data_IF_554963475968
#
_entry.id   IF_554963475968
#
_cell.length_a   1.000
_cell.length_b   1.000
_cell.length_c   1.000
_cell.angle_alpha   90.00
_cell.angle_beta   90.00
_cell.angle_gamma   90.00
#
_symmetry.space_group_name_H-M   'P 1'
#
loop_
_entity.id
_entity.type
_entity.pdbx_description
1 polymer ?
#
# COMPACT_ATOMS: atom_id res chain seq x y z
N UNK A 1 51.28 -1.49 -28.86
CA UNK A 1 50.70 -2.74 -28.24
C UNK A 1 50.67 -1.77 -26.05
N UNK A 2 49.86 -2.02 -25.33
CA UNK A 2 49.58 -2.07 -24.37
C UNK A 2 48.31 -2.29 -23.86
N UNK A 3 48.52 -3.91 -23.13
CA UNK A 3 47.01 -4.17 -22.46
C UNK A 3 47.46 -4.42 -21.33
N UNK A 4 47.09 -3.35 -20.76
CA UNK A 4 47.30 -3.74 -19.17
C UNK A 4 46.13 -2.89 -18.02
N UNK A 5 44.81 -3.30 -18.14
CA UNK A 5 43.68 -2.70 -17.22
C UNK A 5 42.43 -4.11 -16.47
N UNK A 6 42.82 -4.83 -16.71
CA UNK A 6 41.96 -6.16 -15.80
C UNK A 6 42.55 -5.96 -14.51
N UNK A 7 41.68 -5.13 -13.85
CA UNK A 7 41.91 -5.21 -12.03
C UNK A 7 40.79 -5.63 -11.84
N UNK A 8 40.72 -7.21 -11.18
CA UNK A 8 39.93 -7.67 -10.30
C UNK A 8 39.63 -7.02 -9.42
N UNK A 9 38.23 -7.05 -9.39
CA UNK A 9 37.71 -6.53 -8.00
C UNK A 9 37.48 -7.98 -7.18
N UNK A 10 38.58 -8.15 -6.35
CA UNK A 10 38.43 -9.25 -4.95
C UNK A 10 38.27 -8.09 -3.90
N UNK A 11 37.01 -8.19 -3.95
CA UNK A 11 36.75 -7.92 -2.67
C UNK A 11 36.92 -9.00 -1.83
N UNK A 12 38.21 -8.57 -0.54
CA UNK A 12 38.27 -9.51 0.56
C UNK A 12 37.17 -9.41 1.52
N UNK A 13 36.74 -10.88 1.87
CA UNK A 13 35.83 -11.05 2.99
C UNK A 13 36.29 -10.52 4.25
N UNK A 14 36.15 -9.45 4.75
CA UNK A 14 36.20 -9.13 5.98
C UNK A 14 35.39 -9.84 6.94
N UNK A 15 35.77 -10.49 7.77
CA UNK A 15 35.12 -11.12 9.02
C UNK A 15 34.72 -10.41 9.75
N UNK A 16 33.26 -9.24 9.63
CA UNK A 16 33.32 -8.23 10.81
C UNK A 16 32.93 -9.03 12.08
N UNK A 17 33.25 -9.23 13.17
CA UNK A 17 32.60 -9.37 13.95
C UNK A 17 31.63 -8.43 14.59
N UNK A 18 30.64 -8.61 13.65
CA UNK A 18 28.92 -7.60 13.86
C UNK A 18 28.39 -8.37 15.09
N UNK A 19 28.56 -8.05 16.36
CA UNK A 19 28.13 -8.33 17.50
C UNK A 19 26.38 -7.96 16.69
N UNK A 20 25.94 -9.37 17.05
CA UNK A 20 24.63 -9.19 16.50
C UNK A 20 23.69 -8.73 18.22
N UNK A 21 23.20 -7.93 17.80
CA UNK A 21 21.90 -7.37 18.29
C UNK A 21 21.19 -8.12 17.56
N UNK A 22 20.74 -9.13 17.87
CA UNK A 22 19.59 -9.73 17.73
C UNK A 22 18.72 -9.01 18.48
N UNK A 23 17.47 -8.39 17.78
CA UNK A 23 16.08 -8.55 18.23
C UNK A 23 16.05 -10.55 18.56
N UNK A 24 15.89 -10.77 20.06
CA UNK A 24 15.31 -12.30 20.34
C UNK A 24 13.80 -11.91 20.38
N UNK A 25 13.21 -11.76 19.12
CA UNK A 25 12.12 -11.61 19.41
C UNK A 25 11.79 -13.15 20.21
N UNK A 26 12.25 -13.41 21.22
CA UNK A 26 11.83 -14.69 21.97
C UNK A 26 10.03 -14.53 22.19
N UNK A 27 9.86 -15.56 21.74
CA UNK A 27 8.35 -16.20 21.41
C UNK A 27 8.04 -16.22 22.82
N UNK A 28 8.01 -15.60 23.72
CA UNK A 28 6.80 -14.95 24.86
C UNK A 28 5.52 -15.99 24.98
N UNK A 29 6.05 -17.25 25.29
CA UNK A 29 4.90 -18.08 25.67
C UNK A 29 4.28 -17.76 26.79
N UNK A 30 3.02 -17.42 26.50
CA UNK A 30 2.63 -16.32 27.84
C UNK A 30 2.47 -17.51 28.60
N UNK A 31 3.30 -17.29 29.88
CA UNK A 31 3.18 -17.43 31.20
C UNK A 31 2.06 -17.97 31.96
N UNK A 32 1.26 -18.88 31.63
CA UNK A 32 -0.04 -18.79 31.59
C UNK A 32 0.43 -18.64 33.37
N UNK A 33 -0.71 -17.88 34.03
CA UNK A 33 -0.97 -18.09 35.91
C UNK A 33 -1.29 -19.30 36.21
N UNK A 34 -0.76 -19.70 36.85
CA UNK A 34 -1.07 -20.97 37.13
C UNK A 34 -1.99 -20.46 38.70
N UNK A 35 -2.94 -20.87 37.78
CA UNK A 35 -4.95 -20.23 38.72
C UNK A 35 -4.67 -22.50 39.25
N UNK A 36 -4.56 -22.21 40.68
CA UNK A 36 -4.53 -23.19 41.66
C UNK A 36 -5.89 -23.50 41.53
N UNK A 37 -6.27 -24.40 40.07
CA UNK A 37 -7.46 -25.24 40.31
C UNK A 37 -7.36 -26.63 41.02
N UNK A 38 -8.42 -26.60 42.44
CA UNK A 38 -8.87 -27.83 43.09
C UNK A 38 -9.23 -28.62 42.12
N UNK A 39 -9.84 -28.56 40.98
CA UNK A 39 -9.97 -29.69 40.00
C UNK A 39 -9.06 -30.75 39.25
N UNK A 40 -9.43 -32.23 39.84
CA UNK A 40 -8.18 -33.17 39.47
C UNK A 40 -7.91 -32.96 37.65
N UNK A 41 -7.12 -32.66 37.11
CA UNK A 41 -6.60 -32.83 36.20
C UNK A 41 -7.02 -34.45 35.57
N UNK A 42 -7.68 -34.51 34.59
CA UNK A 42 -8.33 -36.04 34.59
C UNK A 42 -7.83 -35.67 32.73
N UNK A 43 -6.39 -35.88 32.29
CA UNK A 43 -5.81 -36.45 30.92
C UNK A 43 -6.81 -37.44 29.70
N UNK A 44 -7.77 -37.55 30.49
CA UNK A 44 -8.79 -38.48 29.52
C UNK A 44 -10.02 -37.55 29.29
N UNK A 45 -10.33 -37.33 28.05
CA UNK A 45 -11.61 -36.71 27.69
C UNK A 45 -13.06 -37.47 28.19
N UNK A 46 -13.22 -37.37 28.96
CA UNK A 46 -14.98 -38.10 29.01
C UNK A 46 -15.35 -38.54 27.96
N UNK A 47 -15.59 -39.49 27.24
CA UNK A 47 -15.92 -40.41 26.07
C UNK A 47 -17.35 -40.50 26.29
N UNK A 48 -18.60 -39.38 25.84
CA UNK A 48 -19.43 -39.28 25.33
C UNK A 48 -20.30 -41.25 25.27
N UNK A 49 -20.75 -41.65 25.16
CA UNK A 49 -21.70 -42.56 24.85
C UNK A 49 -21.56 -42.64 22.87
N UNK A 50 -21.28 -42.97 22.44
CA UNK A 50 -21.15 -43.57 21.22
C UNK A 50 -23.02 -43.44 20.85
N UNK A 51 -23.71 -42.63 20.47
CA UNK A 51 -25.04 -42.72 19.87
C UNK A 51 -24.85 -43.93 18.46
N UNK A 52 -25.63 -44.72 18.99
CA UNK A 52 -25.55 -45.91 17.84
C UNK A 52 -26.36 -45.34 16.63
N UNK A 53 -25.10 -44.88 15.47
CA UNK A 53 -25.50 -44.05 14.48
C UNK A 53 -26.29 -42.82 14.71
N UNK A 54 -25.37 -41.66 14.87
CA UNK A 54 -25.76 -40.27 14.59
C UNK A 54 -25.47 -40.21 12.95
N UNK A 55 -26.48 -39.67 12.59
CA UNK A 55 -27.11 -39.22 11.03
C UNK A 55 -25.47 -39.12 10.49
N UNK A 56 -25.32 -39.41 9.38
CA UNK A 56 -23.61 -39.88 8.66
C UNK A 56 -23.91 -38.10 8.28
N UNK A 57 -22.47 -38.04 8.67
CA UNK A 57 -22.07 -36.31 8.04
C UNK A 57 -22.12 -36.08 6.94
N UNK A 58 -22.83 -35.13 6.25
CA UNK A 58 -23.46 -34.86 5.08
C UNK A 58 -22.27 -34.75 4.16
N UNK A 59 -22.48 -35.49 2.80
CA UNK A 59 -21.25 -36.05 2.40
C UNK A 59 -20.84 -34.29 1.44
N UNK A 60 -21.33 -33.35 1.64
CA UNK A 60 -20.84 -31.75 1.22
C UNK A 60 -20.30 -31.44 2.06
N UNK A 61 -20.24 -31.56 3.50
CA UNK A 61 -19.36 -31.33 4.91
C UNK A 61 -18.07 -31.84 4.40
N UNK A 62 -17.86 -33.31 4.09
CA UNK A 62 -16.76 -34.20 3.48
C UNK A 62 -16.11 -33.92 2.69
N UNK A 63 -16.46 -33.27 1.25
CA UNK A 63 -16.21 -32.57 0.16
C UNK A 63 -15.69 -31.45 0.24
N UNK A 64 -16.19 -31.00 1.43
CA UNK A 64 -15.31 -29.11 1.81
C UNK A 64 -14.69 -29.23 2.51
N UNK A 65 -14.44 -30.20 3.63
CA UNK A 65 -13.59 -30.63 4.35
C UNK A 65 -12.29 -31.05 3.44
N UNK A 66 -12.86 -31.88 2.72
CA UNK A 66 -11.62 -32.81 1.58
C UNK A 66 -11.17 -31.58 0.56
N UNK A 67 -11.85 -30.81 -0.21
CA UNK A 67 -10.77 -29.40 -0.69
C UNK A 67 -10.53 -28.52 0.04
N UNK A 68 -10.70 -28.19 1.45
CA UNK A 68 -10.21 -27.07 2.22
C UNK A 68 -8.91 -27.83 2.41
N UNK A 69 -8.95 -29.28 3.20
CA UNK A 69 -7.54 -29.31 3.98
C UNK A 69 -7.06 -30.58 3.11
N UNK A 70 -6.94 -31.05 1.61
CA UNK A 70 -6.44 -31.92 1.02
C UNK A 70 -4.83 -31.49 0.70
N UNK A 71 -3.98 -32.23 0.68
CA UNK A 71 -2.40 -32.46 0.55
C UNK A 71 -2.41 -32.28 -0.92
N UNK A 72 -2.98 -32.55 -1.94
CA UNK A 72 -2.97 -32.40 -3.01
C UNK A 72 -1.57 -31.26 -4.30
N UNK A 73 -1.45 -30.30 -2.81
CA UNK A 73 -0.20 -29.41 -3.04
C UNK A 73 0.78 -30.39 -3.62
N UNK A 74 1.14 -30.04 -4.84
CA UNK A 74 2.69 -30.73 -5.52
C UNK A 74 3.74 -30.55 -4.97
N UNK A 75 4.45 -31.66 -5.23
CA UNK A 75 5.69 -31.39 -4.22
C UNK A 75 6.70 -29.88 -5.09
N UNK A 76 7.30 -29.74 -3.65
CA UNK A 76 8.24 -28.19 -4.21
C UNK A 76 9.19 -28.56 -5.32
N UNK A 77 8.87 -27.56 -6.25
CA UNK A 77 9.66 -27.65 -7.23
C UNK A 77 11.36 -27.54 -7.31
N UNK A 78 11.76 -28.40 -7.71
CA UNK A 78 13.24 -28.42 -8.08
C UNK A 78 13.62 -28.23 -9.25
N UNK A 79 14.65 -27.30 -9.26
CA UNK A 79 15.01 -26.90 -10.73
C UNK A 79 16.86 -27.27 -10.75
N UNK A 80 17.30 -27.68 -11.96
CA UNK A 80 18.72 -27.75 -12.22
C UNK A 80 19.54 -26.50 -12.26
N UNK A 81 20.60 -26.52 -12.65
CA UNK A 81 21.13 -24.95 -11.82
C UNK A 81 21.30 -24.49 -12.94
N UNK A 82 21.00 -24.55 -14.37
CA UNK A 82 20.82 -23.83 -15.51
C UNK A 82 19.21 -23.09 -15.14
N UNK A 83 18.32 -23.66 -15.16
CA UNK A 83 17.30 -23.48 -15.13
C UNK A 83 17.26 -22.53 -13.64
N UNK A 84 17.28 -23.16 -12.59
CA UNK A 84 17.43 -22.01 -11.05
C UNK A 84 18.60 -20.58 -11.52
N UNK A 85 19.05 -20.77 -12.03
CA UNK A 85 20.10 -19.42 -12.77
C UNK A 85 18.99 -18.23 -13.84
N UNK A 86 17.91 -18.78 -14.71
CA UNK A 86 17.78 -18.35 -15.17
C UNK A 86 16.11 -17.71 -14.54
N UNK A 87 15.47 -18.32 -13.72
CA UNK A 87 14.85 -18.10 -12.85
C UNK A 87 14.77 -16.81 -12.46
N UNK A 88 16.56 -17.13 -11.36
CA UNK A 88 16.80 -15.82 -10.21
C UNK A 88 17.14 -14.57 -11.50
N UNK A 89 17.71 -14.93 -12.70
CA UNK A 89 17.89 -13.44 -13.59
C UNK A 89 16.74 -13.14 -13.46
N UNK A 90 15.37 -13.74 -14.32
CA UNK A 90 14.14 -13.16 -14.40
C UNK A 90 13.51 -12.25 -13.34
N UNK A 91 13.74 -13.25 -12.25
CA UNK A 91 13.28 -12.56 -10.74
C UNK A 91 13.77 -11.25 -10.15
N UNK A 92 15.04 -11.25 -10.56
CA UNK A 92 15.87 -9.62 -9.85
C UNK A 92 15.60 -8.70 -11.32
N UNK A 93 14.93 -9.29 -12.54
CA UNK A 93 14.89 -7.90 -13.55
C UNK A 93 13.66 -7.51 -13.30
N UNK A 94 12.77 -8.70 -12.86
CA UNK A 94 11.50 -7.96 -12.73
C UNK A 94 11.20 -7.51 -11.39
N UNK A 95 12.23 -7.58 -10.20
CA UNK A 95 11.86 -7.08 -9.07
C UNK A 95 12.70 -5.59 -9.28
N UNK A 96 13.76 -5.34 -10.22
CA UNK A 96 14.48 -3.78 -10.57
C UNK A 96 13.45 -3.17 -11.48
N UNK A 97 12.57 -3.71 -12.44
CA UNK A 97 11.53 -3.29 -13.35
C UNK A 97 10.56 -2.45 -12.23
N UNK A 98 10.08 -3.02 -10.63
CA UNK A 98 8.62 -2.60 -9.72
C UNK A 98 9.43 -1.89 -9.51
N UNK A 99 10.93 -1.39 -8.92
CA UNK A 99 11.51 -0.47 -8.20
C UNK A 99 11.11 0.28 -9.27
N UNK A 100 11.72 0.03 -10.31
CA UNK A 100 11.38 1.56 -11.35
C UNK A 100 10.55 2.52 -11.58
N UNK A 101 9.38 1.42 -11.85
CA UNK A 101 7.71 1.64 -11.85
C UNK A 101 7.27 2.65 -10.59
N UNK A 102 7.76 2.28 -9.57
CA UNK A 102 7.26 2.88 -8.40
C UNK A 102 7.98 3.93 -7.95
N UNK A 103 9.27 4.27 -8.67
CA UNK A 103 10.18 5.17 -8.46
C UNK A 103 9.20 6.24 -9.61
N UNK A 104 9.04 5.90 -10.89
CA UNK A 104 8.30 6.76 -11.67
C UNK A 104 6.78 7.31 -10.87
N UNK A 105 6.24 6.55 -10.83
CA UNK A 105 5.15 6.59 -9.74
C UNK A 105 4.64 7.95 -8.70
N UNK A 106 5.93 7.84 -7.83
CA UNK A 106 6.53 8.92 -6.85
C UNK A 106 6.65 9.90 -7.25
N UNK A 107 7.45 10.15 -8.25
CA UNK A 107 7.76 11.19 -9.03
C UNK A 107 6.88 11.96 -9.49
N UNK A 108 5.88 11.11 -10.38
CA UNK A 108 4.68 11.71 -10.94
C UNK A 108 3.75 11.94 -9.79
N UNK A 109 3.33 11.47 -9.05
CA UNK A 109 2.58 11.77 -7.82
C UNK A 109 3.51 13.33 -7.35
N UNK A 110 4.55 13.40 -6.95
CA UNK A 110 5.33 14.36 -6.17
C UNK A 110 5.45 15.65 -7.44
N UNK A 111 5.36 15.55 -9.01
CA UNK A 111 5.44 16.55 -10.08
C UNK A 111 4.12 17.09 -9.88
N UNK A 112 2.85 16.31 -9.62
CA UNK A 112 1.13 16.70 -9.56
C UNK A 112 1.19 17.67 -8.56
N UNK A 113 2.02 16.99 -7.10
CA UNK A 113 1.70 17.55 -5.66
C UNK A 113 2.37 19.47 -6.22
N UNK A 114 3.80 19.18 -6.66
CA UNK A 114 4.44 20.34 -7.36
C UNK A 114 3.72 21.20 -7.92
N UNK A 115 3.41 20.66 -9.07
CA UNK A 115 2.41 21.83 -9.66
C UNK A 115 0.83 22.31 -8.70
N UNK A 116 0.69 21.71 -7.95
CA UNK A 116 -0.83 22.24 -7.47
C UNK A 116 -0.38 22.86 -6.69
N UNK A 117 0.57 22.94 -5.43
CA UNK A 117 1.35 23.89 -4.37
C UNK A 117 1.34 25.11 -5.47
N UNK A 118 2.17 25.26 -6.63
CA UNK A 118 2.82 26.04 -7.55
C UNK A 118 1.22 26.94 -7.81
N UNK A 119 0.48 26.44 -7.71
CA UNK A 119 -1.02 27.11 -8.32
C UNK A 119 -1.35 27.53 -7.13
N UNK A 120 -2.18 26.88 -5.66
CA UNK A 120 -2.43 27.65 -4.50
C UNK A 120 -1.53 28.60 -4.39
N UNK A 121 0.08 28.36 -4.57
CA UNK A 121 0.62 30.02 -4.13
C UNK A 121 0.57 31.18 -4.87
N UNK A 122 -0.09 30.52 -6.43
CA UNK A 122 -0.37 31.83 -7.20
C UNK A 122 -1.89 33.13 -6.58
N UNK A 123 -2.50 31.48 -6.69
CA UNK A 123 -4.11 32.22 -5.99
C UNK A 123 -3.62 32.83 -4.54
N UNK A 124 -2.57 32.57 -3.46
CA UNK A 124 -2.71 33.32 -2.29
C UNK A 124 -2.15 34.58 -2.62
N UNK A 125 -1.21 34.64 -4.01
CA UNK A 125 -0.80 36.05 -4.12
C UNK A 125 -1.57 36.67 -5.01
N UNK A 126 -3.06 36.38 -5.39
CA UNK A 126 -3.54 36.94 -6.48
C UNK A 126 -4.69 37.51 -5.66
N UNK A 127 -4.83 39.21 -6.65
CA UNK A 127 -5.86 40.51 -6.13
C UNK A 127 -6.73 39.54 -7.11
N UNK A 128 -8.29 40.52 -6.74
CA UNK A 128 -9.46 40.66 -7.08
C UNK A 128 -9.27 40.70 -8.76
N UNK A 129 -8.29 41.90 -9.27
CA UNK A 129 -8.14 41.84 -10.64
C UNK A 129 -7.57 40.62 -11.53
N UNK A 130 -6.94 39.63 -11.12
CA UNK A 130 -6.20 38.56 -11.26
C UNK A 130 -4.58 38.53 -11.39
N UNK A 131 -3.99 40.06 -10.60
CA UNK A 131 -2.76 40.14 -10.86
C UNK A 131 -1.99 39.75 -9.38
N UNK A 132 -0.55 39.38 -9.59
CA UNK A 132 0.27 38.78 -8.47
C UNK A 132 0.43 39.89 -7.99
N UNK A 133 0.24 39.93 -6.65
CA UNK A 133 1.06 40.94 -5.19
C UNK A 133 2.02 40.60 -4.89
N UNK A 134 3.07 41.48 -4.25
CA UNK A 134 4.35 40.95 -3.50
C UNK A 134 3.41 40.10 -1.79
N UNK A 135 4.56 39.38 -1.48
CA UNK A 135 4.28 38.11 -0.49
C UNK A 135 3.80 38.83 0.86
N UNK A 136 4.87 40.15 0.88
CA UNK A 136 4.15 41.05 2.22
C UNK A 136 3.01 41.87 2.02
N UNK A 137 2.48 42.08 1.13
CA UNK A 137 1.10 42.70 0.90
C UNK A 137 0.02 41.84 0.99
N UNK A 138 -0.04 40.47 0.71
CA UNK A 138 -0.77 39.35 0.86
C UNK A 138 -0.94 39.12 2.11
N UNK A 139 -0.15 39.56 3.03
CA UNK A 139 -0.09 38.98 4.32
C UNK A 139 0.16 37.33 4.52
N UNK A 140 -0.10 37.17 6.00
CA UNK A 140 0.42 35.46 6.41
C UNK A 140 -0.54 34.51 5.48
N UNK A 141 -0.41 32.94 6.25
CA UNK A 141 -0.78 32.00 5.50
C UNK A 141 -1.76 31.84 7.37
N UNK A 142 -2.55 31.62 6.80
CA UNK A 142 -4.16 31.59 7.31
C UNK A 142 -5.65 32.07 6.91
N UNK A 143 -6.69 31.55 7.72
CA UNK A 143 -7.77 32.22 7.67
C UNK A 143 -8.16 32.96 8.49
N UNK A 144 -7.53 33.43 9.63
CA UNK A 144 -7.97 34.13 10.74
C UNK A 144 -7.72 35.84 10.02
N UNK A 145 -8.41 36.38 10.72
CA UNK A 145 -8.59 38.41 10.30
C UNK A 145 -7.53 39.32 10.36
N UNK A 146 -6.84 38.39 11.57
CA UNK A 146 -5.86 39.51 12.20
C UNK A 146 -4.29 38.88 10.78
N UNK A 147 -4.43 38.13 10.07
CA UNK A 147 -3.35 37.34 8.62
C UNK A 147 -3.38 38.26 7.94
N UNK A 148 -4.65 39.10 7.50
CA UNK A 148 -4.67 39.55 6.35
C UNK A 148 -3.80 40.97 6.30
N UNK A 149 -3.28 41.13 4.89
CA UNK A 149 -2.09 41.78 4.32
C UNK A 149 -3.03 43.16 4.32
N UNK A 150 -2.23 44.45 3.62
CA UNK A 150 -2.51 45.72 3.12
C UNK A 150 -3.49 45.92 2.30
N UNK A 151 -3.62 45.05 1.69
CA UNK A 151 -5.27 45.25 0.72
C UNK A 151 -6.48 44.10 1.29
N UNK A 152 -6.51 43.88 2.16
CA UNK A 152 -7.51 43.19 3.46
C UNK A 152 -7.98 41.95 2.57
N UNK A 153 -9.09 41.59 2.44
CA UNK A 153 -9.65 40.32 2.15
C UNK A 153 -9.76 40.02 0.58
N UNK A 154 -9.46 40.94 -0.42
CA UNK A 154 -9.50 41.03 -1.88
C UNK A 154 -8.19 40.14 -2.32
N UNK A 155 -7.32 40.46 -1.68
CA UNK A 155 -5.61 39.00 -1.80
C UNK A 155 -5.59 37.84 -1.35
N UNK A 156 -5.62 36.91 -1.87
CA UNK A 156 -6.07 35.37 -1.57
C UNK A 156 -7.15 34.69 -1.28
N UNK A 157 -8.34 35.46 -1.87
CA UNK A 157 -10.01 35.25 -1.90
C UNK A 157 -9.99 33.42 -2.31
N UNK A 158 -9.85 33.43 -3.50
CA UNK A 158 -9.98 32.43 -4.36
C UNK A 158 -9.20 31.01 -3.55
N UNK A 159 -7.99 31.38 -2.91
CA UNK A 159 -7.07 30.61 -2.05
C UNK A 159 -7.75 29.75 -1.00
N UNK A 160 -8.18 30.95 -0.54
CA UNK A 160 -9.55 30.84 0.70
C UNK A 160 -10.43 30.28 0.23
N UNK A 161 -11.48 30.31 -0.73
CA UNK A 161 -12.45 29.13 -0.91
C UNK A 161 -11.92 28.20 -1.80
N UNK A 162 -10.63 28.10 -2.10
CA UNK A 162 -10.22 26.68 -2.54
C UNK A 162 -9.89 26.02 -1.75
N UNK A 163 -9.33 26.24 -0.38
CA UNK A 163 -9.14 25.21 0.29
C UNK A 163 -10.15 24.66 1.53
N UNK A 164 -11.30 24.76 1.01
CA UNK A 164 -12.53 24.85 2.15
C UNK A 164 -12.78 23.36 1.76
N UNK A 165 -13.11 22.35 2.63
CA UNK A 165 -13.14 21.04 2.18
C UNK A 165 -14.70 20.60 2.25
N UNK A 166 -15.81 21.07 1.88
CA UNK A 166 -16.77 20.92 2.01
C UNK A 166 -17.12 19.77 0.70
N UNK A 167 -17.82 18.70 1.53
CA UNK A 167 -18.33 17.77 0.89
C UNK A 167 -17.48 16.71 0.54
N UNK A 168 -16.16 17.03 0.85
CA UNK A 168 -14.86 16.17 0.45
C UNK A 168 -14.59 14.84 0.98
N UNK A 169 -15.17 14.91 2.35
CA UNK A 169 -15.35 13.56 3.69
C UNK A 169 -16.54 13.12 2.98
N UNK A 170 -17.40 12.93 1.86
CA UNK A 170 -18.20 11.62 1.04
C UNK A 170 -17.70 11.15 0.02
N UNK A 171 -18.54 10.81 -0.62
CA UNK A 171 -17.92 9.03 -1.46
C UNK A 171 -17.59 10.42 -2.82
N UNK A 172 -16.92 9.20 -3.16
CA UNK A 172 -16.73 9.92 -4.87
C UNK A 172 -17.81 9.18 -5.75
N UNK A 173 -18.39 9.96 -7.22
CA UNK A 173 -19.34 9.15 -7.95
C UNK A 173 -19.39 7.55 -8.74
N UNK A 174 -19.98 7.01 -8.53
CA UNK A 174 -19.77 5.99 -8.50
C UNK A 174 -19.50 5.13 -9.94
N UNK A 175 -20.10 6.17 -10.76
CA UNK A 175 -19.51 6.22 -12.16
C UNK A 175 -18.26 6.17 -12.25
N UNK A 176 -17.70 7.11 -11.77
CA UNK A 176 -16.15 7.24 -12.03
C UNK A 176 -15.18 6.37 -11.37
N UNK A 177 -15.92 5.63 -10.28
CA UNK A 177 -15.29 4.26 -9.80
C UNK A 177 -15.07 2.98 -10.82
N UNK A 178 -15.36 3.10 -11.57
CA UNK A 178 -15.32 1.76 -12.70
C UNK A 178 -14.14 1.25 -13.25
N UNK A 179 -13.68 0.17 -12.78
CA UNK A 179 -12.06 0.05 -13.28
C UNK A 179 -11.77 -0.26 -14.66
N UNK A 180 -10.65 -0.53 -14.75
CA UNK A 180 -10.36 -0.34 -16.44
C UNK A 180 -10.69 -2.33 -16.93
N UNK A 181 -11.44 -2.30 -17.48
CA UNK A 181 -11.60 -3.89 -18.39
C UNK A 181 -10.69 -4.15 -19.27
N UNK A 182 -10.53 -5.67 -19.65
CA UNK A 182 -9.41 -5.88 -20.85
C UNK A 182 -9.83 -6.07 -22.39
N UNK A 183 -11.23 -5.77 -22.05
CA UNK A 183 -12.04 -5.11 -23.37
C UNK A 183 -12.91 -4.40 -23.04
N UNK A 184 -13.33 -3.49 -24.36
CA UNK A 184 -14.22 -2.69 -24.19
C UNK A 184 -15.65 -3.11 -24.15
N UNK A 185 -16.81 -2.39 -23.89
CA UNK A 185 -18.03 -2.70 -24.11
C UNK A 185 -18.74 -2.36 -25.51
N UNK A 186 -19.84 -3.23 -25.98
CA UNK A 186 -20.16 -2.70 -27.43
C UNK A 186 -20.74 -1.28 -27.39
N UNK A 187 -21.03 -0.72 -26.37
CA UNK A 187 -21.43 0.77 -26.11
C UNK A 187 -19.95 1.35 -24.91
N UNK A 188 -18.94 1.59 -25.79
CA UNK A 188 -17.21 2.22 -25.24
C UNK A 188 -17.79 3.60 -24.58
N UNK A 189 -18.62 4.80 -25.34
CA UNK A 189 -19.24 5.49 -24.30
C UNK A 189 -20.30 6.28 -24.55
N UNK A 190 -20.84 6.97 -23.53
CA UNK A 190 -22.59 7.54 -23.87
C UNK A 190 -22.19 8.62 -24.35
N UNK A 191 -22.75 9.14 -25.83
CA UNK A 191 -22.78 10.42 -25.79
C UNK A 191 -24.26 11.29 -26.39
N UNK A 192 -25.45 10.18 -25.86
CA UNK A 192 -26.43 10.54 -25.55
C UNK A 192 -26.73 10.97 -24.04
N UNK A 193 -25.90 11.04 -22.83
CA UNK A 193 -26.11 11.47 -21.86
C UNK A 193 -26.79 12.93 -21.46
N UNK A 194 -27.34 13.10 -20.90
CA UNK A 194 -28.67 13.99 -20.55
C UNK A 194 -28.29 14.43 -19.28
N UNK A 195 -28.52 15.77 -18.52
CA UNK A 195 -29.22 15.71 -16.97
C UNK A 195 -30.61 15.87 -17.01
N UNK A 196 -31.29 14.42 -16.80
CA UNK A 196 -32.41 14.95 -16.02
C UNK A 196 -32.87 15.72 -15.21
#
# INVERSE_FOLDING_TARGET
MNLSSFRPVFRSFRSSNCISLAFQSSPQCLRQRILINTSPFSSTSRMQKRAKKGGGQDPRITSIRYHLSHPLTPRPLHFSRTRSLRHWTIHRAWLLFLRKRRAAEKLELERQYMSMRSACEHLRLMDSYGNKVSEAEAGGQGPDAGTLGSKGREVGRLYRSAMIKRGVWGSVPVEYAKLQTDFPGREGWNHGWTRN
#
